data_IF_856563778241
#
_entry.id   IF_856563778241
#
_cell.length_a   1.000
_cell.length_b   1.000
_cell.length_c   1.000
_cell.angle_alpha   90.00
_cell.angle_beta   90.00
_cell.angle_gamma   90.00
#
_symmetry.space_group_name_H-M   'P 1'
#
loop_
_entity.id
_entity.type
_entity.pdbx_description
1 polymer ?
#
# COMPACT_ATOMS: atom_id res chain seq x y z
N UNK A 1 -11.24 -18.37 8.73
CA UNK A 1 -11.26 -17.85 7.53
C UNK A 1 -10.39 -16.26 7.85
N UNK A 2 -8.72 -16.20 7.84
CA UNK A 2 -8.37 -15.31 7.84
C UNK A 2 -8.50 -13.86 6.55
N UNK A 3 -8.60 -13.29 7.27
CA UNK A 3 -8.35 -11.93 6.00
C UNK A 3 -6.93 -11.31 5.74
N UNK A 4 -6.27 -10.34 4.67
CA UNK A 4 -5.23 -9.78 4.91
C UNK A 4 -5.08 -8.36 4.77
N UNK A 5 -3.94 -7.84 4.64
CA UNK A 5 -3.93 -6.51 4.73
C UNK A 5 -3.02 -6.09 3.55
N UNK A 6 -2.76 -4.91 3.25
CA UNK A 6 -2.42 -4.26 1.76
C UNK A 6 -1.48 -3.27 2.80
N UNK A 7 0.03 -2.98 2.33
CA UNK A 7 0.77 -1.85 2.57
C UNK A 7 0.74 -1.33 1.09
N UNK A 8 0.96 0.06 0.54
CA UNK A 8 1.30 0.73 -0.56
C UNK A 8 2.04 1.15 -0.11
N UNK A 9 3.58 1.18 0.00
CA UNK A 9 4.46 2.02 -0.08
C UNK A 9 4.56 3.07 -1.27
N UNK A 10 4.67 4.51 -1.09
CA UNK A 10 4.55 5.70 -1.87
C UNK A 10 5.73 6.30 -1.39
N UNK A 11 6.65 6.80 -2.45
CA UNK A 11 7.59 7.80 -1.97
C UNK A 11 7.65 8.96 -3.21
N UNK A 12 7.52 10.57 -2.94
CA UNK A 12 7.39 11.46 -3.93
C UNK A 12 8.81 11.50 -4.57
N UNK A 13 9.65 11.16 -4.09
CA UNK A 13 11.29 11.72 -4.50
C UNK A 13 11.69 10.09 -5.16
N UNK A 14 10.93 8.89 -5.49
CA UNK A 14 11.66 8.16 -5.10
C UNK A 14 12.23 7.40 -6.92
N UNK A 15 11.62 8.10 -8.04
CA UNK A 15 11.81 7.32 -9.46
C UNK A 15 12.38 8.01 -9.84
N UNK A 16 12.41 7.86 -11.53
CA UNK A 16 12.29 8.48 -12.64
C UNK A 16 11.50 10.05 -12.96
N UNK A 17 10.09 9.79 -12.36
CA UNK A 17 9.58 10.65 -12.03
C UNK A 17 9.02 10.95 -10.97
N UNK A 18 9.51 12.03 -10.14
CA UNK A 18 8.92 12.31 -8.74
C UNK A 18 7.76 12.55 -8.69
N UNK A 19 6.48 12.12 -7.69
CA UNK A 19 5.61 12.36 -7.83
C UNK A 19 4.49 11.63 -8.57
N UNK A 20 5.20 10.54 -8.87
CA UNK A 20 4.40 9.48 -10.04
C UNK A 20 2.94 9.02 -9.14
N UNK A 21 2.93 9.12 -7.82
CA UNK A 21 1.81 8.49 -7.29
C UNK A 21 0.44 9.35 -6.81
N UNK A 22 0.70 11.00 -7.18
CA UNK A 22 0.00 12.12 -7.67
C UNK A 22 -0.12 12.36 -8.97
N UNK A 23 0.03 11.67 -10.02
CA UNK A 23 -0.10 11.86 -11.02
C UNK A 23 -1.78 11.47 -11.32
N UNK A 24 -2.52 12.20 -11.81
CA UNK A 24 -3.91 11.82 -12.32
C UNK A 24 -3.83 10.82 -13.40
N UNK A 25 -5.05 9.79 -13.15
CA UNK A 25 -5.74 8.99 -14.15
C UNK A 25 -6.77 8.72 -13.82
N UNK A 26 -7.40 8.90 -15.29
CA UNK A 26 -8.73 9.30 -14.95
C UNK A 26 -9.62 9.90 -13.87
N UNK A 27 -9.02 11.22 -13.33
CA UNK A 27 -9.74 12.32 -12.72
C UNK A 27 -9.36 11.97 -11.31
N UNK A 28 -8.11 11.00 -10.94
CA UNK A 28 -8.02 10.88 -9.39
C UNK A 28 -6.56 10.34 -9.36
N UNK A 29 -5.87 10.74 -8.46
CA UNK A 29 -4.52 10.46 -8.24
C UNK A 29 -3.86 9.11 -8.58
N UNK A 30 -2.73 8.66 -8.86
CA UNK A 30 -2.75 7.01 -9.70
C UNK A 30 -2.55 6.00 -8.48
N UNK A 31 -2.18 7.04 -6.93
CA UNK A 31 -1.76 6.29 -5.66
C UNK A 31 -4.06 5.58 -5.11
N UNK A 32 -4.71 6.81 -5.64
CA UNK A 32 -5.89 5.84 -5.37
C UNK A 32 -6.70 4.65 -6.11
N UNK A 33 -6.24 4.60 -7.35
CA UNK A 33 -6.47 3.75 -7.86
C UNK A 33 -5.72 2.37 -7.58
N UNK A 34 -4.79 2.38 -7.18
CA UNK A 34 -3.95 0.93 -6.21
C UNK A 34 -5.16 0.80 -5.05
N UNK A 35 -5.13 1.93 -4.46
CA UNK A 35 -5.82 1.48 -3.09
C UNK A 35 -7.25 0.71 -3.35
N UNK A 36 -7.58 1.35 -4.32
CA UNK A 36 -9.29 0.94 -5.09
C UNK A 36 -8.89 -1.06 -5.28
N UNK A 37 -8.07 -1.38 -5.90
CA UNK A 37 -7.68 -2.54 -6.49
C UNK A 37 -7.59 -3.36 -5.09
N UNK A 38 -6.73 -2.87 -3.97
CA UNK A 38 -6.10 -3.70 -2.67
C UNK A 38 -7.88 -3.62 -1.69
N UNK A 39 -9.05 -3.17 -2.26
CA UNK A 39 -10.01 -2.71 -1.69
C UNK A 39 -11.00 -3.95 -2.39
N UNK A 40 -11.10 -4.18 -3.34
CA UNK A 40 -11.75 -4.93 -4.24
C UNK A 40 -10.79 -6.00 -4.25
N UNK A 41 -9.76 -6.57 -3.84
CA UNK A 41 -9.61 -7.66 -3.84
C UNK A 41 -10.04 -8.56 -2.40
N UNK A 42 -10.59 -7.69 -1.52
CA UNK A 42 -11.14 -8.20 0.21
C UNK A 42 -10.02 -7.78 1.14
N UNK A 43 -9.32 -6.72 0.97
CA UNK A 43 -8.10 -6.50 2.42
C UNK A 43 -8.95 -6.44 3.52
N UNK A 44 -8.86 -6.52 4.32
CA UNK A 44 -9.05 -6.48 5.88
C UNK A 44 -9.01 -4.90 6.34
N UNK A 45 -7.23 -4.44 5.50
CA UNK A 45 -6.91 -3.05 5.97
C UNK A 45 -5.50 -2.35 4.61
N UNK A 46 -6.28 -1.16 4.63
CA UNK A 46 -5.10 -0.65 3.40
C UNK A 46 -4.67 0.44 3.72
N UNK A 47 -3.48 0.47 3.93
CA UNK A 47 -2.87 1.80 4.38
C UNK A 47 -1.70 2.00 3.03
N UNK A 48 -1.73 3.21 3.37
CA UNK A 48 -0.31 3.76 2.40
C UNK A 48 0.50 4.47 3.63
N UNK A 49 1.63 3.75 2.84
CA UNK A 49 3.04 3.78 3.73
C UNK A 49 3.66 5.22 2.89
N UNK A 50 4.04 6.12 3.84
CA UNK A 50 4.70 7.37 2.87
C UNK A 50 5.17 8.03 3.95
N UNK A 51 6.43 9.03 3.49
CA UNK A 51 7.02 10.14 4.21
C UNK A 51 6.86 11.29 3.49
N UNK A 52 5.66 11.45 2.65
CA UNK A 52 5.66 12.50 2.31
C UNK A 52 4.28 13.42 2.28
N UNK A 53 4.01 14.45 2.94
CA UNK A 53 3.33 14.98 2.93
C UNK A 53 1.87 15.21 2.37
N UNK A 54 2.48 15.27 0.79
CA UNK A 54 1.42 15.69 -0.12
C UNK A 54 0.87 14.30 -0.68
N UNK A 55 1.37 13.17 -0.79
CA UNK A 55 0.96 12.01 -0.77
C UNK A 55 -0.24 11.00 0.31
N UNK A 56 -0.14 11.81 1.62
CA UNK A 56 -0.54 11.57 2.63
C UNK A 56 -1.67 12.66 2.71
N UNK A 57 -2.09 13.39 2.22
CA UNK A 57 -3.29 14.30 1.94
C UNK A 57 -4.53 13.35 1.07
N UNK A 58 -3.77 13.44 0.05
CA UNK A 58 -4.43 13.22 -1.38
C UNK A 58 -5.01 11.72 -0.85
N UNK A 59 -4.29 10.91 -0.31
CA UNK A 59 -4.64 9.43 0.06
C UNK A 59 -5.90 9.80 0.99
N UNK A 60 -5.71 10.33 2.20
CA UNK A 60 -6.74 10.90 3.39
C UNK A 60 -8.06 11.48 2.42
N UNK A 61 -7.64 12.18 1.85
CA UNK A 61 -8.91 12.80 1.12
C UNK A 61 -9.97 12.37 -0.06
N UNK A 62 -8.80 11.29 -0.41
CA UNK A 62 -9.95 9.82 -0.63
C UNK A 62 -10.58 8.78 0.14
N UNK A 63 -10.15 8.91 1.29
CA UNK A 63 -10.79 7.72 2.25
C UNK A 63 -9.61 7.05 2.92
N UNK A 64 -8.90 6.71 2.31
CA UNK A 64 -8.18 5.88 2.90
C UNK A 64 -7.06 6.34 3.90
N UNK A 65 -6.29 5.02 4.44
CA UNK A 65 -5.50 4.79 5.67
C UNK A 65 -4.03 5.46 5.68
N UNK A 66 -3.31 6.32 6.10
CA UNK A 66 -1.84 6.70 5.69
C UNK A 66 -1.32 6.47 7.30
N UNK A 67 -0.38 6.18 6.57
CA UNK A 67 1.03 5.84 8.11
C UNK A 67 2.10 6.49 7.44
N UNK A 68 2.72 7.42 7.97
CA UNK A 68 3.74 8.29 8.08
C UNK A 68 4.86 7.44 8.08
N UNK A 69 6.09 6.98 7.50
CA UNK A 69 7.17 5.86 7.68
C UNK A 69 8.12 7.20 7.64
N UNK A 70 9.49 6.50 8.21
CA UNK A 70 10.78 7.21 8.03
C UNK A 70 11.28 7.91 6.74
N UNK A 71 11.28 8.77 6.52
CA UNK A 71 12.12 9.03 5.01
C UNK A 71 13.23 8.09 4.54
N UNK A 72 13.89 7.05 5.83
CA UNK A 72 15.24 7.04 5.17
C UNK A 72 15.58 5.39 4.85
N UNK A 73 14.20 5.18 4.88
CA UNK A 73 14.22 3.31 4.48
C UNK A 73 15.12 3.03 3.21
N UNK A 74 15.45 2.07 3.72
CA UNK A 74 16.23 1.22 2.18
C UNK A 74 15.53 0.67 1.62
N UNK A 75 14.37 0.13 1.61
CA UNK A 75 13.54 -0.69 0.67
C UNK A 75 12.05 -0.51 1.37
N UNK A 76 10.89 -0.74 -0.01
CA UNK A 76 9.31 -1.16 0.89
C UNK A 76 9.42 -2.30 1.91
N UNK A 77 10.43 -3.13 2.00
CA UNK A 77 10.03 -4.20 2.95
C UNK A 77 10.12 -3.37 4.39
N UNK A 78 11.35 -2.24 4.70
CA UNK A 78 11.62 -1.76 5.88
C UNK A 78 10.26 -1.00 5.90
N UNK A 79 9.50 -0.27 5.41
CA UNK A 79 8.44 0.42 5.39
C UNK A 79 7.60 0.15 6.17
N UNK A 80 7.03 -1.03 4.63
CA UNK A 80 5.84 -2.14 5.66
C UNK A 80 6.15 -2.22 7.24
N UNK A 81 7.55 -3.41 7.65
CA UNK A 81 7.58 -3.28 9.16
C UNK A 81 7.49 -2.27 9.93
N UNK A 82 7.52 -0.92 9.28
CA UNK A 82 7.24 0.17 10.17
C UNK A 82 5.93 -0.09 10.84
N UNK A 83 4.88 0.03 9.47
CA UNK A 83 3.69 0.27 9.45
C UNK A 83 3.18 -1.04 10.15
N UNK A 84 3.46 -2.34 9.85
CA UNK A 84 2.90 -3.07 11.00
C UNK A 84 3.34 -3.35 12.48
N UNK A 85 4.76 -2.93 12.98
CA UNK A 85 4.99 -2.54 14.36
C UNK A 85 3.76 -1.40 14.76
N UNK A 86 3.84 -0.36 14.43
CA UNK A 86 3.06 1.10 14.53
C UNK A 86 1.70 0.38 14.71
N UNK A 87 1.07 -0.44 14.13
CA UNK A 87 -0.33 -1.04 13.77
C UNK A 87 -0.81 -1.92 14.80
N UNK A 88 0.53 -2.77 15.50
CA UNK A 88 0.32 -3.65 16.11
C UNK A 88 -0.37 -5.21 15.69
N UNK A 89 0.23 -5.11 14.67
CA UNK A 89 -0.32 -6.27 13.55
C UNK A 89 0.32 -7.66 14.31
N UNK A 90 -0.19 -8.50 14.25
CA UNK A 90 0.26 -9.98 14.74
C UNK A 90 1.35 -10.41 13.90
N UNK A 91 2.39 -11.16 14.41
CA UNK A 91 3.41 -11.58 13.69
C UNK A 91 2.88 -12.25 12.40
N UNK A 92 2.27 -13.64 12.49
CA UNK A 92 1.76 -14.22 11.15
C UNK A 92 0.56 -13.49 10.73
N UNK A 93 0.30 -11.80 10.63
CA UNK A 93 -1.04 -11.60 9.74
C UNK A 93 -0.14 -11.22 8.14
N UNK A 94 -1.01 -11.94 7.26
CA UNK A 94 -0.37 -12.00 6.16
C UNK A 94 -0.88 -10.87 5.76
N UNK A 95 0.67 -9.85 5.18
CA UNK A 95 0.56 -8.37 4.63
C UNK A 95 1.28 -8.37 2.68
N UNK A 96 0.30 -7.54 1.98
CA UNK A 96 0.75 -7.97 0.33
C UNK A 96 1.27 -6.58 0.76
N UNK A 97 2.41 -6.40 0.01
CA UNK A 97 3.00 -4.99 -0.74
C UNK A 97 2.95 -4.86 -2.29
N UNK A 98 1.81 -3.70 -2.40
CA UNK A 98 1.40 -3.17 -3.47
C UNK A 98 2.09 -1.68 -4.35
N UNK A 99 2.84 -2.07 -4.90
CA UNK A 99 3.77 -0.17 -5.41
C UNK A 99 2.10 0.07 -6.07
N UNK A 100 2.39 1.89 -5.24
CA UNK A 100 2.29 3.03 -5.53
C UNK A 100 2.27 3.17 -7.11
N UNK A 101 2.64 2.80 -7.98
CA UNK A 101 2.81 3.28 -9.40
C UNK A 101 1.84 1.92 -10.07
N UNK A 102 0.86 0.84 -10.10
CA UNK A 102 1.00 -0.11 -10.42
C UNK A 102 -0.82 -0.11 -10.08
N UNK A 103 -1.30 1.24 -11.04
CA UNK A 103 -3.25 1.26 -10.61
C UNK A 103 -4.04 0.71 -11.61
N UNK A 104 -2.86 -0.64 -12.56
CA UNK A 104 -3.65 -1.35 -13.36
C UNK A 104 -3.08 -2.83 -12.83
N UNK A 105 -3.31 -2.89 -11.95
CA UNK A 105 -3.52 -4.32 -11.45
C UNK A 105 -4.61 -4.94 -11.49
N UNK A 106 -4.95 -6.07 -11.47
CA UNK A 106 -5.96 -6.99 -11.06
C UNK A 106 -6.21 -7.21 -9.89
N UNK A 107 -7.51 -6.91 -9.49
CA UNK A 107 -7.72 -7.14 -8.12
C UNK A 107 -7.94 -8.85 -7.92
N UNK A 108 -8.26 -9.50 -8.94
CA UNK A 108 -7.87 -11.47 -8.71
C UNK A 108 -6.92 -11.50 -8.34
N UNK A 109 -5.07 -11.01 -8.80
CA UNK A 109 -3.96 -10.71 -9.18
C UNK A 109 -3.72 -10.50 -7.06
N UNK A 110 -4.18 -9.52 -6.97
CA UNK A 110 -3.80 -9.05 -5.56
C UNK A 110 -4.56 -10.32 -4.52
N UNK A 111 -5.76 -10.77 -4.89
CA UNK A 111 -6.22 -11.87 -3.94
C UNK A 111 -5.21 -13.12 -4.00
N UNK A 112 -4.72 -13.57 -5.16
CA UNK A 112 -3.72 -14.45 -5.31
C UNK A 112 -2.64 -14.63 -4.51
N UNK A 113 -2.14 -13.46 -4.58
CA UNK A 113 -0.88 -13.21 -4.21
C UNK A 113 -1.07 -12.90 -2.07
N UNK A 114 -2.33 -12.79 -1.96
CA UNK A 114 -2.56 -12.72 -0.29
C UNK A 114 -2.41 -14.58 0.12
N UNK A 115 -3.77 -15.47 -0.72
CA UNK A 115 -3.94 -17.09 -0.74
C UNK A 115 -2.22 -17.57 -0.57
N UNK A 116 -1.41 -17.22 -1.64
CA UNK A 116 -0.60 -17.55 -1.67
C UNK A 116 0.34 -17.24 -0.05
N UNK A 117 0.25 -16.36 0.02
CA UNK A 117 0.87 -15.91 1.35
C UNK A 117 0.60 -16.45 2.72
N UNK A 118 -0.57 -16.49 2.78
CA UNK A 118 -1.39 -17.18 3.98
C UNK A 118 -0.91 -18.72 3.59
N UNK A 119 -0.61 -19.44 2.30
CA UNK A 119 -0.26 -20.71 2.16
C UNK A 119 0.98 -21.18 2.72
N UNK A 120 1.71 -20.51 2.78
CA UNK A 120 3.19 -20.55 3.02
C UNK A 120 3.62 -19.82 4.13
N UNK A 121 2.90 -19.37 5.38
CA UNK A 121 3.17 -18.74 6.42
C UNK A 121 2.97 -19.45 7.40
N UNK A 122 3.82 -20.82 7.32
CA UNK A 122 3.42 -21.75 8.48
C UNK A 122 4.65 -22.13 8.97
#
# INVERSE_FOLDING_TARGET
MSGFKVVIPARHASSRLPGKPLIPLAGKAMILHVAERALEAGADEVVVATDDRRIADEVQAGGYEVAMTAPNHASGTDRIAEVAAGRGWESHAVVVNLQGDEPLIPAALVRQVAQDLASHSE
#
